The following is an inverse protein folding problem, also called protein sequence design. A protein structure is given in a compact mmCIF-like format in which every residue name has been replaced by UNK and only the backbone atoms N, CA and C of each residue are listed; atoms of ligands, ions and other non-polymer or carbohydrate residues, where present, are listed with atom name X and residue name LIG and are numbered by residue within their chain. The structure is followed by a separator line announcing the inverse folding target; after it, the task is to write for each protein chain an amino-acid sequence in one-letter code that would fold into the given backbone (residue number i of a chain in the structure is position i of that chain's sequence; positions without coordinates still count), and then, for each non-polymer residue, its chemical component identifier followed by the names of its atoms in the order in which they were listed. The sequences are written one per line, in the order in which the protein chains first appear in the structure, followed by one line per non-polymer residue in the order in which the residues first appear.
data_IF_659602032135
#
_entry.id   IF_659602032135
#
_cell.length_a   1.000
_cell.length_b   1.000
_cell.length_c   1.000
_cell.angle_alpha   90.00
_cell.angle_beta   90.00
_cell.angle_gamma   90.00
#
_symmetry.space_group_name_H-M   'P 1'
#
loop_
_entity.id
_entity.type
_entity.pdbx_description
1 polymer ?
#
# COMPACT_ATOMS: atom_id res chain seq x y z
N UNK A 1 -18.90 2.51 22.43
CA UNK A 1 -20.16 1.98 21.57
C UNK A 1 -19.26 1.45 20.43
N UNK A 2 -19.98 0.17 19.44
CA UNK A 2 -19.12 -0.08 18.34
C UNK A 2 -18.75 0.82 17.58
N UNK A 3 -19.75 1.73 17.16
CA UNK A 3 -19.01 2.66 16.19
C UNK A 3 -17.53 3.78 16.68
N UNK A 4 -17.53 3.48 17.73
CA UNK A 4 -16.21 4.04 18.16
C UNK A 4 -14.77 3.05 17.82
N UNK A 5 -15.79 2.06 17.74
CA UNK A 5 -14.25 0.85 17.85
C UNK A 5 -14.16 0.27 16.20
N UNK A 6 -14.97 0.35 15.27
CA UNK A 6 -14.90 0.15 14.10
C UNK A 6 -13.73 0.13 13.65
N UNK A 7 -13.01 1.44 13.53
CA UNK A 7 -12.07 1.13 13.00
C UNK A 7 -10.80 0.03 13.24
N UNK A 8 -11.07 0.04 14.46
CA UNK A 8 -9.76 -1.33 14.79
C UNK A 8 -10.84 -2.35 14.72
N UNK A 9 -11.81 -2.80 14.95
CA UNK A 9 -12.16 -3.96 14.73
C UNK A 9 -12.65 -4.72 13.62
N UNK A 10 -13.20 -3.55 12.60
CA UNK A 10 -13.48 -4.16 10.93
C UNK A 10 -12.80 -3.53 9.93
N UNK A 11 -12.80 -2.13 10.14
CA UNK A 11 -11.76 -1.70 8.98
C UNK A 11 -10.55 -2.00 8.70
N UNK A 12 -9.37 -1.77 9.83
CA UNK A 12 -8.30 -1.89 9.91
C UNK A 12 -8.05 -3.62 9.71
N UNK A 13 -8.56 -4.68 10.22
CA UNK A 13 -8.45 -6.10 9.37
C UNK A 13 -8.83 -6.42 8.39
N UNK A 14 -9.93 -5.50 7.84
CA UNK A 14 -10.16 -5.65 6.52
C UNK A 14 -9.06 -5.21 5.57
N UNK A 15 -8.44 -3.87 5.96
CA UNK A 15 -7.34 -2.73 5.27
C UNK A 15 -6.50 -3.65 4.90
N UNK A 16 -5.14 -4.03 5.89
CA UNK A 16 -4.55 -5.18 6.87
C UNK A 16 -4.68 -6.46 5.98
N UNK A 17 -5.74 -6.96 5.46
CA UNK A 17 -6.30 -8.38 5.53
C UNK A 17 -5.76 -9.55 6.24
N UNK A 18 -5.75 -8.66 7.80
CA UNK A 18 -5.82 -9.52 8.55
C UNK A 18 -6.87 -10.88 9.55
N UNK A 19 -7.91 -10.24 8.67
CA UNK A 19 -9.24 -10.69 9.12
C UNK A 19 -9.51 -11.72 7.92
N UNK A 20 -10.54 -12.81 8.41
CA UNK A 20 -11.03 -13.28 7.55
C UNK A 20 -12.60 -12.71 6.80
N UNK A 21 -12.52 -12.67 5.38
CA UNK A 21 -13.32 -11.34 5.12
C UNK A 21 -15.14 -12.33 5.27
N UNK A 22 -15.45 -13.38 5.35
CA UNK A 22 -16.64 -13.73 5.95
C UNK A 22 -16.58 -13.47 7.45
N UNK A 23 -16.10 -13.17 8.07
CA UNK A 23 -16.62 -13.00 9.42
C UNK A 23 -16.50 -11.73 10.07
N UNK A 24 -15.75 -9.97 8.98
CA UNK A 24 -16.42 -9.30 9.05
C UNK A 24 -17.34 -8.78 8.46
N UNK A 25 -17.77 -9.57 7.25
CA UNK A 25 -19.39 -9.29 7.29
C UNK A 25 -20.34 -9.62 7.92
N UNK A 26 -19.85 -10.72 8.74
CA UNK A 26 -20.96 -11.25 8.95
C UNK A 26 -21.05 -10.97 10.66
N UNK A 27 -20.02 -10.37 11.35
CA UNK A 27 -19.98 -9.96 12.67
C UNK A 27 -20.14 -8.57 12.61
N UNK A 28 -19.89 -7.84 11.44
CA UNK A 28 -19.47 -5.81 11.58
C UNK A 28 -19.71 -5.62 10.53
N UNK A 29 -21.68 -5.22 10.36
CA UNK A 29 -22.49 -5.15 9.55
C UNK A 29 -23.44 -3.85 10.30
N UNK A 30 -24.27 -3.41 9.52
CA UNK A 30 -25.49 -2.65 9.96
C UNK A 30 -25.93 -3.09 10.80
N UNK A 31 -26.29 -4.52 10.38
CA UNK A 31 -27.23 -5.31 11.24
C UNK A 31 -27.38 -5.72 12.77
N UNK A 32 -25.63 -5.66 13.10
CA UNK A 32 -24.88 -5.60 14.17
C UNK A 32 -24.25 -4.23 14.43
N UNK A 33 -24.70 -3.32 14.28
CA UNK A 33 -24.68 -1.99 14.67
C UNK A 33 -23.95 -1.13 14.58
N UNK A 34 -23.01 -1.82 13.43
CA UNK A 34 -21.92 -1.00 12.73
C UNK A 34 -22.51 -0.09 11.91
N UNK A 35 -21.56 0.89 10.67
CA UNK A 35 -22.03 1.93 10.24
C UNK A 35 -21.86 1.61 8.80
N UNK A 36 -21.72 0.61 8.15
CA UNK A 36 -21.53 0.26 7.03
C UNK A 36 -21.79 -1.81 6.78
N UNK A 37 -21.89 -1.95 6.04
CA UNK A 37 -21.31 -3.47 5.50
C UNK A 37 -20.46 -3.23 4.79
N UNK A 38 -19.25 -4.17 4.96
CA UNK A 38 -18.13 -4.26 4.66
C UNK A 38 -18.27 -5.50 3.02
N UNK A 39 -17.20 -5.18 1.92
CA UNK A 39 -17.52 -5.79 0.97
C UNK A 39 -16.27 -7.21 1.48
N UNK A 40 -16.82 -8.25 0.12
CA UNK A 40 -15.60 -9.51 0.60
C UNK A 40 -14.39 -9.10 -0.77
N UNK A 41 -13.48 -9.33 -0.32
CA UNK A 41 -12.59 -9.23 -1.04
C UNK A 41 -12.14 -10.61 -1.85
N UNK A 42 -12.35 -11.84 -1.33
CA UNK A 42 -12.29 -13.25 -1.92
C UNK A 42 -13.50 -13.72 -1.83
N UNK A 43 -13.93 -13.96 -3.62
CA UNK A 43 -15.45 -14.35 -3.80
C UNK A 43 -15.18 -15.85 -3.38
N UNK A 44 -14.13 -16.54 -4.26
CA UNK A 44 -13.56 -18.08 -3.98
C UNK A 44 -12.33 -18.38 -3.45
N UNK A 45 -11.97 -19.44 -2.82
CA UNK A 45 -10.96 -19.59 -2.38
C UNK A 45 -9.94 -19.46 -4.05
N UNK A 46 -9.30 -19.47 -4.83
CA UNK A 46 -9.23 -19.39 -5.81
C UNK A 46 -9.09 -18.32 -6.17
N UNK A 47 -10.36 -16.71 -5.58
CA UNK A 47 -10.10 -15.40 -6.67
C UNK A 47 -10.12 -14.55 -5.28
N UNK A 48 -8.76 -14.54 -4.95
CA UNK A 48 -8.21 -13.82 -3.80
C UNK A 48 -7.86 -12.15 -4.59
N UNK A 49 -8.56 -11.53 -4.31
CA UNK A 49 -8.53 -9.89 -5.17
C UNK A 49 -7.35 -9.11 -3.36
N UNK A 50 -5.95 -9.60 -3.37
CA UNK A 50 -5.88 -8.94 -2.60
C UNK A 50 -4.59 -7.65 -2.78
N UNK A 51 -5.11 -7.05 -4.11
CA UNK A 51 -4.56 -6.02 -4.28
C UNK A 51 -5.92 -5.31 -4.86
N UNK A 52 -5.62 -3.41 -4.18
CA UNK A 52 -6.72 -2.59 -5.33
C UNK A 52 -6.01 -2.47 -7.15
N UNK A 53 -6.83 -1.68 -8.01
CA UNK A 53 -6.57 -1.42 -8.79
C UNK A 53 -5.17 -0.41 -9.23
N UNK A 54 -4.36 -0.52 -10.08
CA UNK A 54 -2.99 -0.06 -10.50
C UNK A 54 -3.54 0.09 -11.67
N UNK A 55 -3.41 1.88 -11.72
CA UNK A 55 -4.16 2.59 -12.83
C UNK A 55 -2.72 3.30 -13.35
N UNK A 56 -2.26 4.08 -12.79
CA UNK A 56 -1.34 5.65 -13.32
C UNK A 56 0.28 5.04 -12.42
N UNK A 57 0.05 3.84 -11.48
CA UNK A 57 1.30 4.32 -10.78
C UNK A 57 2.42 2.78 -11.44
N UNK A 58 3.46 3.17 -11.17
CA UNK A 58 4.44 1.82 -12.11
C UNK A 58 4.37 0.99 -11.26
N UNK A 59 5.00 0.05 -11.96
CA UNK A 59 5.53 -1.70 -10.99
C UNK A 59 7.21 -1.24 -11.13
N UNK A 60 7.87 -1.26 -10.51
CA UNK A 60 9.08 -1.08 -10.53
C UNK A 60 9.84 -2.34 -9.84
N UNK A 61 11.15 -2.50 -9.88
CA UNK A 61 11.88 -3.77 -9.54
C UNK A 61 13.14 -3.10 -8.79
N UNK A 62 13.30 -3.57 -7.87
CA UNK A 62 14.50 -2.65 -6.55
C UNK A 62 15.45 -4.30 -6.01
N UNK A 63 16.46 -3.38 -6.54
CA UNK A 63 17.76 -4.55 -5.73
C UNK A 63 17.64 -5.63 -6.93
N UNK A 64 18.34 -6.71 -6.43
CA UNK A 64 18.71 -7.80 -7.42
C UNK A 64 19.38 -8.35 -8.73
N UNK A 65 19.88 -6.80 -9.23
CA UNK A 65 20.36 -6.39 -9.89
C UNK A 65 22.15 -6.53 -9.52
N UNK A 66 23.08 -7.22 -11.14
CA UNK A 66 24.36 -7.30 -11.45
C UNK A 66 24.58 -5.65 -11.23
N UNK A 67 25.95 -5.51 -10.49
CA UNK A 67 26.74 -4.30 -10.61
C UNK A 67 27.18 -4.13 -11.89
N UNK A 68 27.97 -3.06 -12.59
CA UNK A 68 28.45 -2.74 -13.72
C UNK A 68 29.92 -3.45 -13.56
N UNK A 69 30.72 -4.03 -12.56
CA UNK A 69 31.35 -4.79 -12.73
C UNK A 69 31.29 -6.81 -12.73
N UNK A 70 29.68 -6.68 -12.48
CA UNK A 70 29.37 -8.33 -12.71
C UNK A 70 29.21 -8.93 -11.36
N UNK A 71 29.38 -8.13 -10.43
CA UNK A 71 28.99 -8.63 -8.97
C UNK A 71 27.38 -8.46 -8.61
N UNK A 72 27.26 -9.28 -8.23
CA UNK A 72 26.13 -9.43 -7.52
C UNK A 72 25.71 -8.36 -6.67
N UNK A 73 24.86 -7.61 -6.48
CA UNK A 73 24.17 -6.83 -5.81
C UNK A 73 24.30 -6.63 -4.36
N UNK A 74 23.97 -8.32 -3.99
CA UNK A 74 23.64 -9.02 -2.76
C UNK A 74 22.38 -8.74 -1.88
N UNK A 75 21.68 -7.55 -2.84
CA UNK A 75 20.18 -6.99 -2.18
C UNK A 75 19.44 -8.04 -2.43
N UNK A 76 18.18 -8.52 -1.76
CA UNK A 76 16.90 -9.21 -1.93
C UNK A 76 15.99 -8.37 -3.19
N UNK A 77 15.48 -8.77 -4.39
CA UNK A 77 14.87 -8.09 -5.06
C UNK A 77 13.50 -7.85 -4.43
N UNK A 78 12.81 -6.74 -5.08
CA UNK A 78 11.74 -6.44 -4.73
C UNK A 78 10.98 -6.02 -5.62
N UNK A 79 9.39 -6.09 -5.67
CA UNK A 79 8.49 -5.51 -6.92
C UNK A 79 7.48 -4.28 -5.77
N UNK A 80 7.73 -3.49 -6.48
CA UNK A 80 7.21 -2.31 -5.92
C UNK A 80 5.92 -1.30 -6.55
N UNK A 81 4.61 -1.44 -6.10
CA UNK A 81 3.63 -0.48 -6.55
C UNK A 81 2.66 0.03 -5.89
N UNK A 82 2.30 0.64 -6.14
CA UNK A 82 1.22 1.58 -5.42
C UNK A 82 -0.56 1.40 -6.17
N UNK A 83 -1.05 1.22 -5.22
CA UNK A 83 -2.64 0.54 -5.68
C UNK A 83 -3.98 1.37 -5.08
N UNK A 84 -4.99 1.66 -5.64
CA UNK A 84 -6.42 1.95 -5.24
C UNK A 84 -6.68 1.32 -3.94
N UNK A 85 -5.94 0.47 -3.37
CA UNK A 85 -6.61 0.15 -2.27
C UNK A 85 -6.10 1.05 -0.84
N UNK A 86 -5.24 2.53 -1.48
CA UNK A 86 -4.66 3.27 -0.47
C UNK A 86 -3.45 3.00 -0.24
N UNK A 87 -2.23 2.05 -0.50
CA UNK A 87 -1.23 1.33 -0.25
C UNK A 87 -0.55 0.84 -0.97
N UNK A 88 0.73 1.46 -0.71
CA UNK A 88 2.25 0.98 -1.13
C UNK A 88 2.37 -0.44 -1.08
N UNK A 89 2.49 -0.62 -1.93
CA UNK A 89 2.85 -2.88 -1.55
C UNK A 89 4.16 -2.95 -2.09
N UNK A 90 4.92 -3.79 -1.53
CA UNK A 90 6.31 -4.17 -1.77
C UNK A 90 6.59 -5.53 -1.39
N UNK A 91 6.83 -6.49 -2.55
CA UNK A 91 6.78 -7.95 -2.75
C UNK A 91 8.65 -8.50 -2.63
N UNK A 92 8.65 -9.20 -1.58
CA UNK A 92 10.04 -9.79 -2.33
C UNK A 92 10.05 -10.68 -3.05
N UNK A 93 11.25 -11.06 -4.15
CA UNK A 93 11.45 -12.37 -4.31
C UNK A 93 12.15 -13.12 -3.53
N UNK A 94 11.20 -14.20 -3.83
CA UNK A 94 12.08 -15.70 -2.87
C UNK A 94 12.85 -16.78 -3.65
N UNK A 95 12.80 -16.75 -4.31
CA UNK A 95 12.81 -17.97 -5.62
C UNK A 95 12.03 -18.15 -6.92
N UNK A 96 12.62 -19.02 -8.13
CA UNK A 96 12.10 -19.33 -9.35
C UNK A 96 10.33 -19.65 -8.80
N UNK A 97 10.82 -20.70 -7.82
CA UNK A 97 9.11 -21.31 -7.64
C UNK A 97 7.94 -20.64 -7.05
N UNK A 98 8.64 -19.75 -5.96
CA UNK A 98 7.88 -18.29 -4.97
C UNK A 98 8.46 -17.14 -5.99
N UNK A 99 7.74 -16.84 -6.88
CA UNK A 99 8.71 -15.48 -7.25
C UNK A 99 8.44 -14.60 -6.34
N UNK A 100 7.07 -14.23 -5.22
CA UNK A 100 7.06 -12.86 -4.60
C UNK A 100 6.23 -13.22 -3.85
N UNK A 101 6.53 -12.61 -2.55
CA UNK A 101 6.10 -12.63 -1.29
C UNK A 101 5.59 -11.31 -1.08
N UNK A 102 4.29 -10.97 -0.08
CA UNK A 102 4.39 -9.33 -0.04
C UNK A 102 5.11 -9.66 1.46
N UNK A 103 5.73 -8.14 1.21
CA UNK A 103 6.84 -7.90 2.91
C UNK A 103 5.85 -6.69 3.32
N UNK A 104 5.60 -5.70 2.96
CA UNK A 104 4.96 -4.81 3.41
C UNK A 104 3.80 -3.88 2.63
N UNK A 105 3.22 -3.38 3.05
CA UNK A 105 2.21 -2.24 2.77
C UNK A 105 2.04 -1.20 3.75
N UNK A 106 2.30 -0.09 3.08
CA UNK A 106 2.48 1.19 3.75
C UNK A 106 1.25 2.00 3.23
N UNK A 107 0.71 2.79 3.89
CA UNK A 107 -0.32 3.80 4.03
C UNK A 107 0.05 4.71 4.31
N UNK A 108 0.11 5.66 3.01
CA UNK A 108 1.25 7.17 3.08
C UNK A 108 -0.32 7.84 4.33
N UNK A 109 0.30 8.86 4.77
CA UNK A 109 -0.30 10.07 5.44
C UNK A 109 -0.55 11.20 4.09
N UNK A 110 -1.63 11.43 3.92
CA UNK A 110 -1.77 12.49 2.93
C UNK A 110 -2.59 13.55 3.38
N UNK A 111 -2.51 14.41 2.81
CA UNK A 111 -3.82 15.84 3.00
C UNK A 111 -5.02 15.64 2.22
N UNK A 112 -5.97 16.09 3.70
CA UNK A 112 -7.47 16.22 2.78
C UNK A 112 -7.21 17.03 1.25
N UNK A 113 -7.94 16.82 0.28
CA UNK A 113 -8.61 17.83 -0.70
C UNK A 113 -9.43 18.61 -0.34
N UNK A 114 -9.73 19.46 -0.68
CA UNK A 114 -11.26 20.28 -0.50
C UNK A 114 -12.55 19.48 -0.94
N UNK A 115 -13.45 20.48 -0.39
CA UNK A 115 -14.62 19.38 -0.70
C UNK A 115 -14.89 19.21 -2.60
N UNK A 116 -14.36 20.25 -3.26
CA UNK A 116 -14.97 20.25 -4.58
C UNK A 116 -13.73 19.09 -5.55
N UNK A 117 -12.94 17.76 -5.18
CA UNK A 117 -12.11 17.29 -5.33
C UNK A 117 -12.78 15.93 -4.42
N UNK A 118 -13.77 15.49 -3.64
CA UNK A 118 -13.98 14.84 -2.61
C UNK A 118 -13.70 14.85 -1.37
N UNK A 119 -13.23 15.77 -0.73
CA UNK A 119 -13.25 16.40 0.70
C UNK A 119 -12.84 15.26 1.43
N UNK A 120 -12.09 14.36 1.83
CA UNK A 120 -12.24 13.29 2.45
C UNK A 120 -10.49 12.86 2.67
N UNK A 121 -10.75 12.37 4.36
CA UNK A 121 -9.43 11.97 4.54
C UNK A 121 -9.39 10.56 4.48
N UNK A 122 -8.36 10.21 4.21
CA UNK A 122 -7.55 9.07 3.66
C UNK A 122 -8.60 7.62 4.80
N UNK A 123 -8.45 7.91 5.75
CA UNK A 123 -9.81 7.03 6.55
C UNK A 123 -10.69 7.53 6.12
N UNK A 124 -11.22 8.20 6.23
CA UNK A 124 -13.21 8.42 5.56
C UNK A 124 -12.98 7.20 3.91
N UNK A 125 -12.04 7.35 3.19
CA UNK A 125 -11.81 6.67 1.58
C UNK A 125 -11.33 5.44 1.95
N UNK A 126 -10.70 5.06 2.88
CA UNK A 126 -10.31 3.58 3.05
C UNK A 126 -11.96 2.95 3.68
N UNK A 127 -12.72 3.69 4.57
CA UNK A 127 -13.90 3.43 4.59
C UNK A 127 -14.55 3.26 3.59
N UNK A 128 -14.87 4.20 2.64
CA UNK A 128 -15.47 3.71 1.67
C UNK A 128 -15.48 2.86 0.36
N UNK A 129 -14.07 2.77 0.38
CA UNK A 129 -13.14 1.11 -0.41
C UNK A 129 -13.93 -0.13 0.26
N UNK A 130 -14.01 0.38 1.59
CA UNK A 130 -14.30 -1.24 1.76
C UNK A 130 -15.77 -1.81 2.10
N UNK A 131 -16.85 -0.35 1.77
CA UNK A 131 -17.91 -0.59 1.75
C UNK A 131 -18.78 -1.50 0.73
N UNK A 132 -19.61 -2.24 0.68
CA UNK A 132 -20.34 -3.63 -0.01
C UNK A 132 -20.71 -3.28 -1.52
N UNK A 133 -21.13 -2.01 -1.08
CA UNK A 133 -21.31 -1.91 -2.66
C UNK A 133 -20.40 -0.63 -3.44
N UNK A 134 -19.09 -0.36 -3.06
CA UNK A 134 -18.05 0.29 -3.42
C UNK A 134 -17.68 -0.19 -5.02
N UNK A 135 -18.09 1.07 -5.92
CA UNK A 135 -17.32 0.65 -7.69
C UNK A 135 -18.91 0.01 -8.51
N UNK A 136 -20.03 -0.23 -7.54
CA UNK A 136 -21.30 -0.59 -8.23
C UNK A 136 -22.38 -0.04 -8.31
N UNK A 137 -22.55 1.26 -7.53
CA UNK A 137 -23.35 2.28 -7.78
C UNK A 137 -23.10 4.01 -7.34
N UNK A 138 -23.50 4.55 -7.94
CA UNK A 138 -23.40 5.95 -7.92
C UNK A 138 -23.37 6.57 -7.11
N UNK A 139 -23.93 5.78 -5.72
CA UNK A 139 -23.73 6.43 -4.27
C UNK A 139 -22.48 6.14 -3.44
N UNK A 140 -21.54 4.66 -3.91
CA UNK A 140 -20.35 4.61 -4.20
C UNK A 140 -19.31 4.34 -4.72
N UNK A 141 -19.62 5.57 -5.65
CA UNK A 141 -18.12 5.42 -6.73
C UNK A 141 -16.94 4.94 -6.29
N UNK A 142 -15.89 4.44 -7.72
CA UNK A 142 -14.68 4.47 -7.52
C UNK A 142 -14.11 5.57 -7.08
N UNK A 143 -13.01 4.95 -5.96
CA UNK A 143 -12.29 6.00 -5.59
C UNK A 143 -10.88 6.12 -6.27
N UNK A 144 -9.90 7.05 -6.14
CA UNK A 144 -8.55 7.40 -6.28
C UNK A 144 -8.08 7.09 -4.80
N UNK A 145 -6.65 6.52 -4.83
CA UNK A 145 -6.30 6.76 -2.99
C UNK A 145 -4.96 6.84 -3.56
N UNK A 146 -3.75 6.04 -3.90
CA UNK A 146 -2.47 6.45 -4.13
C UNK A 146 -1.93 5.68 -5.83
N UNK A 147 -2.68 7.35 -6.71
CA UNK A 147 -3.18 6.65 -8.04
C UNK A 147 -1.55 7.52 -9.05
N UNK A 148 -0.22 7.68 -7.88
CA UNK A 148 0.49 8.83 -8.60
C UNK A 148 1.55 8.17 -9.14
N UNK A 149 2.71 8.93 -9.58
CA UNK A 149 3.63 7.77 -9.78
C UNK A 149 4.49 7.75 -8.93
N UNK A 150 5.28 6.69 -9.30
CA UNK A 150 6.47 6.26 -7.97
C UNK A 150 7.64 6.21 -8.62
N UNK A 151 8.75 6.53 -7.70
CA UNK A 151 10.55 6.16 -8.60
C UNK A 151 10.85 5.91 -7.34
N UNK A 152 12.23 5.41 -7.60
CA UNK A 152 13.47 4.86 -6.71
C UNK A 152 14.75 5.18 -7.04
N UNK A 153 15.41 5.68 -6.06
CA UNK A 153 16.55 6.13 -6.08
C UNK A 153 17.55 5.43 -5.15
N UNK A 154 18.86 5.08 -5.62
CA UNK A 154 19.67 4.32 -4.64
C UNK A 154 20.87 5.32 -4.25
N UNK A 155 21.61 5.70 -3.46
CA UNK A 155 22.22 5.94 -2.66
C UNK A 155 23.59 5.40 -3.19
N UNK A 156 24.95 6.52 -3.39
CA UNK A 156 25.78 6.00 -3.83
C UNK A 156 26.55 5.47 -2.72
N UNK A 157 27.45 4.32 -2.56
CA UNK A 157 28.33 4.11 -1.77
C UNK A 157 29.67 4.78 -2.08
N UNK A 158 29.86 5.43 -0.49
CA UNK A 158 31.05 6.19 -0.62
C UNK A 158 31.82 6.00 0.66
N UNK A 159 32.54 5.54 0.80
CA UNK A 159 33.50 4.98 1.85
C UNK A 159 34.31 5.93 2.24
N UNK A 160 35.05 6.91 1.54
CA UNK A 160 35.79 8.40 2.06
C UNK A 160 34.61 9.24 2.57
N UNK A 161 33.53 9.51 1.87
CA UNK A 161 32.51 9.92 2.96
C UNK A 161 31.92 9.29 4.12
N UNK A 162 32.30 8.26 4.43
CA UNK A 162 32.06 6.88 5.56
C UNK A 162 30.56 7.06 5.18
N UNK A 163 29.91 6.80 3.76
CA UNK A 163 28.72 6.02 3.72
C UNK A 163 28.91 5.15 3.50
N UNK A 164 28.75 3.89 4.33
CA UNK A 164 28.24 2.96 4.31
C UNK A 164 27.24 2.40 3.32
N UNK A 165 27.40 1.58 2.26
CA UNK A 165 26.47 0.49 2.12
C UNK A 165 25.25 1.33 1.57
N UNK A 166 24.62 1.00 0.25
CA UNK A 166 23.67 1.41 -0.73
C UNK A 166 22.24 1.94 -0.23
N UNK A 167 21.37 2.71 0.15
CA UNK A 167 20.42 2.99 0.19
C UNK A 167 19.25 2.95 -0.71
N UNK A 168 18.30 2.52 -0.70
CA UNK A 168 17.11 2.51 -1.76
C UNK A 168 15.75 3.21 -1.45
N UNK A 169 16.07 4.28 -1.80
CA UNK A 169 14.85 5.21 -1.64
C UNK A 169 13.41 5.44 -2.85
N UNK A 170 12.09 4.92 -1.89
CA UNK A 170 11.12 4.88 -2.89
C UNK A 170 10.59 6.47 -2.64
N UNK A 171 10.41 7.48 -3.58
CA UNK A 171 9.05 8.81 -3.88
C UNK A 171 7.85 8.27 -4.54
N UNK A 172 7.33 9.02 -3.93
CA UNK A 172 5.45 8.27 -4.66
C UNK A 172 4.50 10.01 -4.30
N UNK A 173 3.81 9.75 -5.34
CA UNK A 173 2.85 11.29 -5.03
C UNK A 173 1.54 10.49 -4.83
N UNK A 174 0.49 11.35 -4.01
CA UNK A 174 -0.84 10.77 -3.97
C UNK A 174 -1.69 11.02 -5.25
N UNK A 175 -1.66 11.34 -6.81
CA UNK A 175 -2.39 11.71 -7.68
C UNK A 175 -3.07 12.26 -7.13
N UNK A 176 -4.12 11.68 -7.49
CA UNK A 176 -6.13 12.35 -7.75
C UNK A 176 -6.43 12.19 -6.00
N UNK A 177 -5.89 11.39 -5.20
CA UNK A 177 -6.50 10.59 -3.70
C UNK A 177 -6.28 11.58 -2.73
N UNK A 178 -5.27 12.28 -3.11
CA UNK A 178 -4.93 13.54 -1.44
C UNK A 178 -3.79 14.28 -1.91
N UNK A 179 -3.52 15.18 -1.42
CA UNK A 179 -2.40 16.36 -1.35
C UNK A 179 -1.31 15.89 -1.16
N UNK A 180 -0.23 15.35 -1.36
CA UNK A 180 1.09 14.90 -0.56
C UNK A 180 2.16 13.96 -1.47
N UNK A 181 3.09 13.79 -0.87
CA UNK A 181 4.38 12.99 -1.24
C UNK A 181 4.53 12.26 -0.15
N UNK A 182 5.25 11.13 -0.20
CA UNK A 182 5.74 10.06 0.44
C UNK A 182 7.16 9.94 -0.11
N UNK A 183 7.80 9.44 1.11
CA UNK A 183 9.39 8.86 0.60
C UNK A 183 9.54 7.72 2.09
N UNK A 184 10.00 6.53 1.28
CA UNK A 184 10.27 5.02 2.35
C UNK A 184 11.67 5.24 1.85
N UNK A 185 12.62 4.58 3.11
CA UNK A 185 13.68 4.02 2.44
C UNK A 185 13.25 2.53 2.64
N UNK A 186 13.81 2.18 1.70
CA UNK A 186 13.24 0.63 1.54
C UNK A 186 14.55 -0.22 1.51
N UNK A 187 15.49 0.12 2.38
CA UNK A 187 16.91 -1.17 2.94
C UNK A 187 17.96 -0.32 1.83
N UNK A 188 18.81 -1.19 2.71
CA UNK A 188 20.44 -1.15 1.68
C UNK A 188 20.59 -2.85 1.45
N UNK A 189 21.57 -3.61 1.57
CA UNK A 189 22.44 -4.67 1.75
C UNK A 189 21.60 -5.23 2.80
N UNK A 190 21.00 -6.60 2.05
CA UNK A 190 19.96 -7.27 3.01
C UNK A 190 19.05 -6.75 4.46
N UNK A 191 18.34 -5.42 3.79
CA UNK A 191 17.34 -5.48 5.09
C UNK A 191 16.68 -4.27 4.54
N UNK A 192 15.21 -4.51 4.71
CA UNK A 192 14.49 -3.44 4.53
C UNK A 192 14.22 -2.89 5.94
N UNK A 193 14.28 -1.75 6.20
CA UNK A 193 14.49 -1.26 6.97
C UNK A 193 12.68 -0.41 7.54
N UNK A 194 11.98 -0.76 6.48
CA UNK A 194 10.61 0.14 6.73
C UNK A 194 10.72 1.22 7.28
N UNK A 195 11.52 2.60 7.46
CA UNK A 195 11.56 3.30 8.07
C UNK A 195 10.91 4.53 7.10
N UNK A 196 9.38 4.86 7.51
CA UNK A 196 8.68 6.23 6.84
C UNK A 196 10.19 7.25 6.98
N UNK A 197 10.32 7.97 6.25
CA UNK A 197 11.41 9.16 6.16
C UNK A 197 9.93 10.51 6.02
N UNK A 198 9.45 10.77 6.78
CA UNK A 198 9.13 11.77 7.22
C UNK A 198 9.15 13.16 6.52
N UNK A 199 8.82 13.26 5.58
CA UNK A 199 8.93 14.50 4.52
C UNK A 199 8.17 15.67 5.99
N UNK A 200 8.95 16.35 6.24
CA UNK A 200 8.72 17.71 7.40
C UNK A 200 8.16 18.66 6.29
#
# INVERSE_FOLDING_TARGET
TKKKDEWKNALMPWVTRSGQDNTIKDTYSEATGYSQNYRLRETSPSDKRNLGDIIDSSVLTVGGGQTTDGLVDGRNEFLVTAANDGMVHLFQSKNDTHPYSLKLSYIPGGMERDASYGGKNIAETLKEVAHEKYGRDASHPHRYLINGGIVVRRTAEDVEAGIIGQQSFLFGTMGQGARGAYALNIGGKGRITGKAVGLN
#
